data_IF_762165130989
#
_entry.id   IF_762165130989
#
_cell.length_a   1.000
_cell.length_b   1.000
_cell.length_c   1.000
_cell.angle_alpha   90.00
_cell.angle_beta   90.00
_cell.angle_gamma   90.00
#
_symmetry.space_group_name_H-M   'P 1'
#
loop_
_entity.id
_entity.type
_entity.pdbx_description
1 polymer ?
#
# COMPACT_ATOMS: atom_id res chain seq x y z
N UNK A 1 -14.55 -16.70 -12.42
CA UNK A 1 -13.28 -15.81 -13.24
C UNK A 1 -12.99 -15.23 -11.59
N UNK A 2 -11.55 -15.56 -12.08
CA UNK A 2 -10.50 -14.68 -11.09
C UNK A 2 -10.51 -13.42 -11.25
N UNK A 3 -11.50 -12.64 -10.35
CA UNK A 3 -11.27 -11.25 -9.71
C UNK A 3 -10.10 -10.61 -10.13
N UNK A 4 -9.59 -9.92 -11.12
CA UNK A 4 -8.10 -9.52 -11.49
C UNK A 4 -8.10 -8.11 -10.69
N UNK A 5 -9.08 -7.66 -9.66
CA UNK A 5 -8.42 -6.36 -9.42
C UNK A 5 -8.25 -5.19 -9.73
N UNK A 6 -8.65 -4.95 -11.37
CA UNK A 6 -8.34 -3.96 -11.99
C UNK A 6 -6.74 -4.10 -12.30
N UNK A 7 -6.16 -5.29 -12.30
CA UNK A 7 -4.88 -5.44 -13.08
C UNK A 7 -4.77 -6.32 -14.50
N UNK A 8 -3.67 -6.21 -14.77
CA UNK A 8 -3.60 -7.12 -16.08
C UNK A 8 -2.64 -8.32 -15.88
N UNK A 9 -2.72 -9.36 -16.41
CA UNK A 9 -2.14 -10.61 -15.83
C UNK A 9 -0.68 -10.54 -15.94
N UNK A 10 0.24 -9.36 -17.13
CA UNK A 10 1.32 -8.71 -17.47
C UNK A 10 1.93 -7.93 -15.54
N UNK A 11 0.35 -7.11 -15.47
CA UNK A 11 1.26 -6.80 -13.77
C UNK A 11 0.83 -7.43 -13.22
N UNK A 12 -0.17 -8.50 -12.85
CA UNK A 12 0.04 -10.00 -11.67
C UNK A 12 1.15 -10.48 -11.33
N UNK A 13 1.89 -10.66 -12.85
CA UNK A 13 2.78 -11.68 -12.99
C UNK A 13 4.17 -10.74 -12.18
N UNK A 14 4.37 -9.57 -12.64
CA UNK A 14 5.59 -8.68 -12.38
C UNK A 14 5.20 -8.45 -10.76
N UNK A 15 4.13 -9.04 -9.87
CA UNK A 15 3.87 -8.66 -8.64
C UNK A 15 4.33 -10.02 -7.80
N UNK A 16 3.97 -10.85 -8.33
CA UNK A 16 4.34 -12.22 -7.91
C UNK A 16 6.20 -12.30 -8.30
N UNK A 17 6.63 -11.99 -8.89
CA UNK A 17 7.84 -12.18 -9.51
C UNK A 17 8.77 -11.02 -7.98
N UNK A 18 7.93 -9.72 -8.20
CA UNK A 18 8.75 -9.72 -6.98
C UNK A 18 8.30 -9.81 -5.61
N UNK A 19 7.81 -10.60 -5.50
CA UNK A 19 7.10 -11.43 -3.96
C UNK A 19 6.12 -10.74 -3.33
N UNK A 20 5.37 -9.58 -4.02
CA UNK A 20 4.95 -8.78 -3.33
C UNK A 20 2.98 -8.94 -3.59
N UNK A 21 2.66 -10.66 -3.89
CA UNK A 21 1.48 -11.34 -3.87
C UNK A 21 0.63 -10.83 -2.89
N UNK A 22 1.26 -11.04 -1.13
CA UNK A 22 0.66 -11.06 -0.06
C UNK A 22 0.49 -9.40 0.02
N UNK A 23 1.35 -8.47 0.05
CA UNK A 23 0.74 -6.97 0.27
C UNK A 23 -0.19 -6.55 -0.78
N UNK A 24 -0.44 -7.28 -2.19
CA UNK A 24 -1.66 -6.89 -2.87
C UNK A 24 -2.35 -7.45 -2.27
N UNK A 25 -2.41 -8.54 -1.80
CA UNK A 25 -4.20 -9.12 -1.30
C UNK A 25 -4.61 -8.73 -0.12
N UNK A 26 -3.84 -7.83 1.29
CA UNK A 26 -4.01 -7.43 2.00
C UNK A 26 -4.47 -5.74 1.25
N UNK A 27 -3.76 -4.87 0.53
CA UNK A 27 -4.26 -3.63 -0.21
C UNK A 27 -5.64 -3.95 -0.77
N UNK A 28 -6.01 -5.00 -1.44
CA UNK A 28 -7.29 -5.20 -2.10
C UNK A 28 -8.42 -5.70 -0.67
N UNK A 29 -7.88 -5.99 0.31
CA UNK A 29 -8.84 -5.76 1.23
C UNK A 29 -9.15 -4.84 1.76
N UNK A 30 -8.02 -3.93 1.55
CA UNK A 30 -8.16 -2.47 2.56
C UNK A 30 -8.97 -1.57 1.68
N UNK A 31 -8.80 -1.75 0.46
CA UNK A 31 -9.63 -0.90 -1.01
C UNK A 31 -10.81 -1.35 -1.17
N UNK A 32 -11.35 -2.72 -0.70
CA UNK A 32 -12.98 -3.36 -0.94
C UNK A 32 -13.26 -2.78 0.61
N UNK A 33 -13.10 -2.48 1.71
CA UNK A 33 -13.50 -1.70 3.05
C UNK A 33 -13.81 -0.49 2.58
N UNK A 34 -12.97 0.26 1.94
CA UNK A 34 -13.31 1.92 1.32
C UNK A 34 -13.02 2.37 2.60
N UNK A 35 -13.24 3.77 2.51
CA UNK A 35 -13.02 4.74 3.71
C UNK A 35 -14.41 5.16 4.41
N UNK A 36 -13.69 4.79 5.92
CA UNK A 36 -15.75 5.01 6.36
C UNK A 36 -16.00 6.32 6.50
N UNK A 37 -17.05 6.03 6.98
CA UNK A 37 -18.09 7.57 7.05
C UNK A 37 -17.84 8.35 8.30
N UNK A 38 -17.28 9.33 8.76
CA UNK A 38 -17.20 10.06 9.31
C UNK A 38 -17.89 11.33 9.97
N UNK A 39 -18.71 11.43 11.16
CA UNK A 39 -18.96 12.61 11.42
C UNK A 39 -18.76 13.75 11.18
N UNK A 40 -17.65 13.76 11.86
CA UNK A 40 -17.12 15.81 11.32
C UNK A 40 -16.68 15.75 10.03
N UNK A 41 -17.44 17.14 10.07
CA UNK A 41 -17.37 17.26 8.32
C UNK A 41 -16.00 17.67 7.70
N UNK A 42 -15.13 18.56 8.58
CA UNK A 42 -13.82 19.22 7.97
C UNK A 42 -12.86 17.53 8.04
N UNK A 43 -12.69 16.67 9.13
CA UNK A 43 -12.58 15.86 8.98
C UNK A 43 -12.41 14.77 7.72
N UNK A 44 -14.18 14.51 7.51
CA UNK A 44 -14.66 13.43 6.68
C UNK A 44 -13.76 14.35 5.17
N UNK A 45 -14.11 15.87 5.02
CA UNK A 45 -13.50 16.26 3.72
C UNK A 45 -12.16 16.01 3.23
N UNK A 46 -11.31 16.11 4.60
CA UNK A 46 -9.77 16.32 4.56
C UNK A 46 -9.94 14.59 4.23
N UNK A 47 -10.54 13.24 4.90
CA UNK A 47 -9.96 12.20 4.49
C UNK A 47 -10.45 11.93 3.07
N UNK A 48 -11.30 12.19 2.16
CA UNK A 48 -11.60 12.63 0.92
C UNK A 48 -11.13 12.71 0.02
N UNK A 49 -10.06 13.79 0.35
CA UNK A 49 -9.31 14.62 -0.27
C UNK A 49 -7.85 13.58 -0.52
N UNK A 50 -7.35 13.51 0.95
CA UNK A 50 -6.05 12.46 1.32
C UNK A 50 -6.08 11.15 1.01
N UNK A 51 -7.00 10.30 1.12
CA UNK A 51 -7.13 9.16 1.02
C UNK A 51 -7.39 8.57 -0.56
N UNK A 52 -7.83 9.13 -1.22
CA UNK A 52 -7.44 8.53 -2.85
C UNK A 52 -6.14 8.90 -3.33
N UNK A 53 -5.91 9.77 -2.64
CA UNK A 53 -4.20 9.70 -3.31
C UNK A 53 -3.47 8.68 -2.87
N UNK A 54 -3.70 8.77 -1.57
CA UNK A 54 -2.52 7.19 -0.91
C UNK A 54 -3.16 5.98 -1.85
N UNK A 55 -4.44 5.83 -1.65
CA UNK A 55 -4.85 4.91 -2.70
C UNK A 55 -4.04 4.67 -4.05
N UNK A 56 -4.25 6.24 -5.04
CA UNK A 56 -3.66 5.74 -6.46
C UNK A 56 -2.02 5.69 -6.35
N UNK A 57 -1.41 5.91 -5.39
CA UNK A 57 0.24 5.68 -5.26
C UNK A 57 0.68 4.73 -4.93
N UNK A 58 -0.46 3.88 -4.05
CA UNK A 58 0.21 2.23 -3.66
C UNK A 58 -0.16 1.58 -4.57
N UNK A 59 -1.41 1.57 -5.69
CA UNK A 59 -2.06 1.20 -6.57
C UNK A 59 -0.73 1.31 -7.84
N UNK A 60 -0.23 2.63 -8.41
CA UNK A 60 0.44 3.02 -9.09
C UNK A 60 2.19 1.95 -8.63
N UNK A 61 2.33 1.82 -7.73
CA UNK A 61 3.49 1.52 -6.99
C UNK A 61 3.31 0.05 -7.26
N UNK A 62 1.94 -0.93 -7.38
CA UNK A 62 1.51 -2.05 -7.66
C UNK A 62 1.93 -2.01 -9.14
N UNK A 63 1.21 -1.58 -9.89
CA UNK A 63 1.40 -1.54 -11.29
C UNK A 63 3.03 -1.58 -12.14
N UNK A 64 3.63 -0.76 -11.49
CA UNK A 64 4.94 0.02 -12.46
C UNK A 64 6.29 -0.89 -11.79
N UNK A 65 6.91 -1.41 -12.13
CA UNK A 65 8.40 -2.18 -11.58
C UNK A 65 9.39 -0.98 -11.04
N UNK A 66 9.44 0.08 -12.02
CA UNK A 66 10.46 0.92 -11.55
C UNK A 66 9.90 2.49 -10.66
N UNK A 67 8.60 2.49 -10.09
CA UNK A 67 7.97 3.71 -9.32
C UNK A 67 8.20 3.28 -7.81
N UNK A 68 9.36 4.09 -7.60
CA UNK A 68 9.42 4.34 -6.10
C UNK A 68 8.54 4.40 -4.67
N UNK A 69 8.17 4.02 -3.79
CA UNK A 69 7.25 4.06 -3.53
C UNK A 69 7.38 5.14 -2.33
N UNK A 70 6.46 6.47 -1.87
CA UNK A 70 7.13 7.51 -1.38
C UNK A 70 6.31 7.38 -0.14
N UNK A 71 6.90 6.18 1.03
CA UNK A 71 6.52 5.80 1.61
C UNK A 71 6.24 6.69 3.28
N UNK A 72 7.52 7.61 3.07
CA UNK A 72 7.72 8.56 4.14
C UNK A 72 6.43 9.13 4.28
N UNK A 73 6.15 9.69 3.22
CA UNK A 73 5.64 11.43 3.05
C UNK A 73 3.93 10.50 3.42
N UNK A 74 3.53 9.35 2.73
CA UNK A 74 2.05 8.36 3.46
C UNK A 74 2.50 8.48 4.70
N UNK A 75 3.31 7.94 5.54
CA UNK A 75 3.28 7.49 6.67
C UNK A 75 2.77 8.80 7.51
N UNK A 76 3.68 9.98 7.29
CA UNK A 76 3.57 11.59 7.92
C UNK A 76 1.87 11.61 7.81
N UNK A 77 1.71 11.62 6.74
CA UNK A 77 -0.10 11.94 6.00
C UNK A 77 -1.08 11.35 7.01
N UNK A 78 -0.99 9.92 7.62
CA UNK A 78 -1.19 8.82 8.08
C UNK A 78 -1.30 9.28 9.80
N UNK A 79 -0.08 9.58 10.20
CA UNK A 79 0.16 9.90 11.60
C UNK A 79 -0.50 11.57 11.93
N UNK A 80 -1.17 12.28 10.80
CA UNK A 80 -1.44 13.70 11.07
C UNK A 80 -2.89 13.03 11.15
N UNK A 81 -3.28 11.84 10.53
CA UNK A 81 -4.94 11.80 10.29
C UNK A 81 -5.35 10.87 11.61
N UNK A 82 -3.95 10.80 12.33
CA UNK A 82 -4.43 9.88 14.03
C UNK A 82 -4.86 10.90 14.88
N UNK A 83 -3.91 12.22 14.85
CA UNK A 83 -3.64 13.13 15.83
C UNK A 83 -5.04 13.89 15.72
N UNK A 84 -5.76 13.67 14.84
CA UNK A 84 -7.67 14.47 14.66
C UNK A 84 -8.74 13.12 14.62
N UNK A 85 -8.31 12.78 15.01
CA UNK A 85 -9.61 10.87 14.36
C UNK A 85 -9.98 10.48 15.59
N UNK A 86 -11.52 10.35 15.95
CA UNK A 86 -12.42 9.60 16.61
C UNK A 86 -11.84 8.03 16.15
N UNK A 87 -12.26 7.21 17.15
CA UNK A 87 -11.62 5.52 17.52
C UNK A 87 -12.15 4.92 15.78
N UNK A 88 -13.33 5.08 15.51
CA UNK A 88 -13.56 4.38 14.16
C UNK A 88 -12.63 4.83 13.01
N UNK A 89 -11.88 6.13 13.03
CA UNK A 89 -11.18 6.56 11.89
C UNK A 89 -9.59 5.92 12.38
N UNK A 90 -9.24 6.09 13.57
CA UNK A 90 -7.94 5.64 14.17
C UNK A 90 -7.73 4.05 13.38
N UNK A 91 -8.91 3.24 14.14
CA UNK A 91 -8.49 1.84 13.36
C UNK A 91 -8.58 1.55 12.28
N UNK A 92 -8.86 2.90 10.99
CA UNK A 92 -8.50 2.26 9.59
C UNK A 92 -7.37 3.08 9.49
N UNK A 93 -7.33 4.03 10.02
CA UNK A 93 -5.75 5.03 9.63
C UNK A 93 -4.37 3.77 9.90
N UNK A 94 -4.73 3.05 11.06
CA UNK A 94 -3.78 2.27 11.46
C UNK A 94 -3.88 1.02 10.48
N UNK A 95 -4.59 0.43 10.29
CA UNK A 95 -4.82 -0.47 9.03
C UNK A 95 -3.90 -0.51 7.98
N UNK A 96 -4.27 0.65 7.02
CA UNK A 96 -3.17 1.24 6.28
C UNK A 96 -1.84 1.60 6.64
N UNK A 97 -1.31 2.16 8.06
CA UNK A 97 -0.12 2.58 8.41
C UNK A 97 0.74 1.02 8.33
N UNK A 98 0.26 0.50 9.12
CA UNK A 98 0.99 -1.16 9.54
C UNK A 98 1.07 -2.00 7.82
N UNK A 99 -0.18 -1.69 6.91
CA UNK A 99 -0.04 -2.08 5.38
C UNK A 99 1.42 -1.20 4.91
N UNK A 100 1.42 -0.02 5.22
CA UNK A 100 2.23 1.06 4.46
C UNK A 100 3.91 0.42 4.98
N UNK A 101 4.01 0.17 6.56
CA UNK A 101 5.40 -0.08 7.10
C UNK A 101 5.50 -2.27 6.73
N UNK A 102 4.90 -2.17 6.54
CA UNK A 102 4.71 -4.36 5.92
C UNK A 102 5.42 -4.09 4.42
N UNK A 103 4.55 -3.13 3.24
CA UNK A 103 5.03 -3.02 1.98
C UNK A 103 6.77 -2.56 2.20
N UNK A 104 6.78 -0.90 2.85
CA UNK A 104 8.47 -1.02 2.85
C UNK A 104 8.93 -1.57 3.32
N UNK A 105 8.96 -2.57 4.07
CA UNK A 105 9.83 -3.45 4.63
C UNK A 105 10.23 -4.54 3.75
N UNK A 106 9.28 -5.49 2.86
CA UNK A 106 8.97 -5.96 2.14
C UNK A 106 9.61 -5.62 1.06
N UNK A 107 9.95 -4.47 0.09
CA UNK A 107 10.47 -3.65 -0.24
C UNK A 107 12.60 -3.40 -0.48
N UNK A 108 12.29 -3.13 1.03
CA UNK A 108 13.99 -2.88 1.41
C UNK A 108 14.46 -4.49 1.85
N UNK A 109 13.70 -5.51 1.83
CA UNK A 109 14.17 -6.82 1.72
C UNK A 109 14.59 -7.10 0.77
N UNK A 110 13.78 -6.66 -0.73
CA UNK A 110 14.10 -7.22 -2.31
C UNK A 110 15.44 -6.65 -2.17
N UNK A 111 15.75 -5.30 -2.09
CA UNK A 111 17.00 -4.41 -2.07
C UNK A 111 18.25 -4.94 -1.52
N UNK A 112 18.27 -5.74 -0.90
CA UNK A 112 19.41 -6.54 0.21
C UNK A 112 19.71 -7.55 -0.10
N UNK A 113 18.73 -8.35 -1.61
CA UNK A 113 18.46 -9.96 -2.17
C UNK A 113 19.82 -9.77 -3.49
N UNK A 114 20.47 -8.93 -4.24
CA UNK A 114 21.42 -9.28 -5.00
C UNK A 114 22.49 -9.12 -4.77
N UNK A 115 23.10 -10.76 -4.29
CA UNK A 115 24.21 -11.02 -4.05
C UNK A 115 24.34 -12.36 -3.76
N UNK A 116 22.87 -13.43 -4.18
CA UNK A 116 23.71 -15.06 -3.54
C UNK A 116 23.44 -15.97 -4.91
N UNK A 117 23.20 -15.52 -6.23
CA UNK A 117 22.97 -16.10 -7.12
C UNK A 117 24.20 -16.54 -8.12
N UNK A 118 25.80 -16.03 -7.73
CA UNK A 118 26.81 -16.19 -8.84
C UNK A 118 27.95 -16.95 -8.00
N UNK A 119 27.81 -17.75 -7.71
CA UNK A 119 28.74 -18.76 -6.50
C UNK A 119 28.22 -20.17 -6.98
N UNK A 120 27.81 -21.00 -8.49
CA UNK A 120 27.73 -22.42 -8.38
C UNK A 120 27.57 -22.34 -9.74
N UNK A 121 29.33 -22.44 -10.68
CA UNK A 121 29.54 -23.18 -11.93
C UNK A 121 30.88 -21.95 -11.96
N UNK A 122 32.11 -22.75 -12.26
CA UNK A 122 33.46 -22.21 -12.94
C UNK A 122 34.49 -22.85 -11.87
#
# INVERSE_FOLDING_TARGET
>A
MKSNHGFRPSELEAIRERGLSEQLHQWNDIVRRGIPKIRNPSISQRLNQSIPIVYSSVTAYFRSRDMTLEGNSILKLLTEFKSISDSGLEQYISKIEFFMLGLISATKSLQIAPAARERRDG
#
